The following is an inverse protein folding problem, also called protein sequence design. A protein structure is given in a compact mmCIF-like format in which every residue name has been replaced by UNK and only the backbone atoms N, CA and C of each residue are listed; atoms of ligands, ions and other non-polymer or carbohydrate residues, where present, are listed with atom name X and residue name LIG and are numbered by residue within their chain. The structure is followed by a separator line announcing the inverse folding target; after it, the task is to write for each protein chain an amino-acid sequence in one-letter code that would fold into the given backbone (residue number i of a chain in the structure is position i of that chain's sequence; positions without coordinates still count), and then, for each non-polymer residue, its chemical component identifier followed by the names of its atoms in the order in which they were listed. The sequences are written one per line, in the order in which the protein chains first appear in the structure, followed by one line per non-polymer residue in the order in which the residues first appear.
data_IF_344307199128
#
_entry.id   IF_344307199128
#
_cell.length_a   1.000
_cell.length_b   1.000
_cell.length_c   1.000
_cell.angle_alpha   90.00
_cell.angle_beta   90.00
_cell.angle_gamma   90.00
#
_symmetry.space_group_name_H-M   'P 1'
#
loop_
_entity.id
_entity.type
_entity.pdbx_description
1 polymer ?
#
# COMPACT_ATOMS: atom_id res chain seq x y z
N UNK A 1 31.52 -11.03 -4.06
CA UNK A 1 30.88 -12.19 -3.85
C UNK A 1 29.73 -12.83 -2.74
N UNK A 2 29.24 -12.20 -1.96
CA UNK A 2 28.23 -12.36 -0.92
C UNK A 2 27.16 -11.68 -1.61
N UNK A 3 26.86 -10.48 -1.92
CA UNK A 3 25.71 -9.83 -2.73
C UNK A 3 25.28 -10.70 -4.04
N UNK A 4 26.50 -11.04 -4.68
CA UNK A 4 26.22 -11.98 -5.76
C UNK A 4 25.50 -13.02 -5.74
N UNK A 5 25.38 -13.92 -4.34
CA UNK A 5 24.97 -15.14 -3.76
C UNK A 5 23.66 -14.95 -3.31
N UNK A 6 23.81 -13.79 -2.15
CA UNK A 6 22.08 -13.46 -2.24
C UNK A 6 21.19 -13.16 -3.32
N UNK A 7 21.66 -12.38 -4.76
CA UNK A 7 21.31 -11.93 -5.54
C UNK A 7 20.70 -13.08 -6.51
N UNK A 8 21.72 -14.20 -6.53
CA UNK A 8 21.00 -15.85 -7.20
C UNK A 8 20.53 -15.98 -6.47
N UNK A 9 19.95 -15.91 -5.21
CA UNK A 9 19.11 -16.86 -4.11
C UNK A 9 17.74 -16.29 -4.89
N UNK A 10 17.70 -15.07 -4.44
CA UNK A 10 16.62 -14.36 -4.57
C UNK A 10 15.74 -14.64 -6.26
N UNK A 11 16.63 -14.95 -7.00
CA UNK A 11 16.35 -14.86 -8.51
C UNK A 11 15.95 -16.39 -8.92
N UNK A 12 16.39 -17.16 -8.00
CA UNK A 12 16.15 -18.64 -7.89
C UNK A 12 14.48 -18.72 -6.90
N UNK A 13 14.47 -18.08 -5.80
CA UNK A 13 13.43 -18.40 -5.06
C UNK A 13 11.87 -17.31 -6.42
N UNK A 14 12.18 -16.55 -6.78
CA UNK A 14 11.78 -15.85 -7.33
C UNK A 14 10.95 -16.78 -9.20
N UNK A 15 12.07 -17.83 -9.35
CA UNK A 15 11.89 -18.26 -10.46
C UNK A 15 10.87 -19.51 -10.13
N UNK A 16 10.62 -20.01 -8.68
CA UNK A 16 9.60 -21.22 -8.75
C UNK A 16 8.88 -20.52 -8.28
N UNK A 17 8.30 -19.39 -8.09
CA UNK A 17 6.88 -18.89 -7.51
C UNK A 17 6.51 -18.25 -9.37
N UNK A 18 7.09 -17.93 -10.80
CA UNK A 18 6.97 -17.77 -11.73
C UNK A 18 6.58 -18.75 -12.51
N UNK A 19 6.66 -20.51 -12.16
CA UNK A 19 6.90 -21.88 -12.29
C UNK A 19 5.27 -21.65 -12.37
N UNK A 20 4.60 -21.55 -11.21
CA UNK A 20 3.54 -21.55 -10.91
C UNK A 20 2.66 -20.66 -11.46
N UNK A 21 2.60 -19.68 -12.28
CA UNK A 21 2.22 -18.62 -13.21
C UNK A 21 2.21 -19.19 -14.77
N UNK A 22 3.39 -19.52 -15.17
CA UNK A 22 3.67 -20.47 -16.11
C UNK A 22 2.60 -21.63 -16.45
N UNK A 23 2.71 -22.75 -15.12
CA UNK A 23 1.76 -23.61 -14.78
C UNK A 23 0.71 -23.11 -15.24
N UNK A 24 -0.15 -22.28 -14.74
CA UNK A 24 -1.12 -21.57 -14.67
C UNK A 24 -1.77 -21.00 -16.52
N UNK A 25 -0.96 -20.47 -17.18
CA UNK A 25 -1.25 -20.32 -18.45
C UNK A 25 -0.78 -21.45 -19.29
N UNK A 26 -0.13 -22.28 -19.21
CA UNK A 26 0.09 -23.62 -20.06
C UNK A 26 -1.16 -24.60 -19.95
N UNK A 27 -2.06 -24.51 -18.37
CA UNK A 27 -3.21 -25.78 -18.55
C UNK A 27 -4.14 -24.63 -19.21
N UNK A 28 -4.56 -23.68 -18.96
CA UNK A 28 -5.49 -22.82 -19.41
C UNK A 28 -5.74 -22.98 -20.67
N UNK A 29 -4.52 -22.90 -21.67
CA UNK A 29 -4.31 -23.01 -23.20
C UNK A 29 -4.36 -24.20 -24.11
N UNK A 30 -3.98 -25.26 -23.08
CA UNK A 30 -3.92 -26.66 -23.27
C UNK A 30 -5.35 -27.18 -22.80
N UNK A 31 -6.18 -26.69 -21.92
CA UNK A 31 -7.87 -26.80 -21.93
C UNK A 31 -8.31 -26.23 -23.02
N UNK A 32 -7.94 -25.03 -23.33
CA UNK A 32 -8.32 -24.34 -24.61
C UNK A 32 -8.61 -24.82 -25.73
N UNK A 33 -7.16 -25.09 -26.18
CA UNK A 33 -6.94 -26.04 -27.38
C UNK A 33 -7.84 -27.43 -27.57
N UNK A 34 -7.48 -28.10 -26.75
CA UNK A 34 -8.36 -29.44 -26.85
C UNK A 34 -9.91 -29.01 -26.77
N UNK A 35 -10.22 -28.25 -26.55
CA UNK A 35 -11.52 -28.32 -26.48
C UNK A 35 -12.09 -27.15 -27.85
N UNK A 36 -11.21 -26.51 -28.36
CA UNK A 36 -10.96 -26.40 -30.00
C UNK A 36 -10.81 -27.31 -30.68
N UNK A 37 -10.11 -28.41 -30.65
CA UNK A 37 -9.89 -29.42 -31.50
C UNK A 37 -11.04 -30.44 -31.19
N UNK A 38 -11.72 -30.66 -30.06
CA UNK A 38 -12.58 -31.59 -29.76
C UNK A 38 -13.57 -31.25 -30.89
N UNK A 39 -13.99 -29.62 -30.73
CA UNK A 39 -14.86 -29.10 -31.48
C UNK A 39 -15.25 -28.97 -32.72
N UNK A 40 -13.84 -29.14 -33.58
CA UNK A 40 -13.51 -29.41 -34.98
C UNK A 40 -13.51 -30.90 -35.42
N UNK A 41 -12.99 -31.46 -34.75
CA UNK A 41 -12.46 -32.73 -35.36
C UNK A 41 -13.22 -33.72 -35.00
N UNK A 42 -14.32 -33.83 -33.70
CA UNK A 42 -15.01 -35.12 -33.17
C UNK A 42 -17.00 -34.64 -33.16
N UNK A 43 -18.10 -35.69 -34.17
CA UNK A 43 -18.82 -35.64 -34.23
C UNK A 43 -19.43 -34.91 -32.42
N UNK A 44 -20.65 -34.25 -32.59
CA UNK A 44 -21.04 -34.54 -31.22
C UNK A 44 -22.04 -35.64 -31.24
N UNK A 45 -21.77 -35.92 -30.15
CA UNK A 45 -22.33 -37.35 -29.49
C UNK A 45 -21.62 -37.66 -27.87
N UNK A 46 -22.35 -38.51 -27.43
CA UNK A 46 -22.29 -38.96 -25.70
C UNK A 46 -20.40 -38.93 -25.12
N UNK A 47 -19.73 -39.81 -26.05
CA UNK A 47 -18.72 -40.02 -26.12
C UNK A 47 -17.63 -38.69 -26.35
N UNK A 48 -17.77 -37.53 -27.29
CA UNK A 48 -17.43 -36.39 -27.43
C UNK A 48 -17.36 -35.60 -25.88
N UNK A 49 -18.74 -35.71 -25.98
CA UNK A 49 -19.24 -34.89 -24.76
C UNK A 49 -18.57 -35.37 -23.04
N UNK A 50 -18.33 -36.49 -22.95
CA UNK A 50 -17.41 -37.06 -21.94
C UNK A 50 -15.83 -36.77 -22.33
N UNK A 51 -15.24 -37.05 -23.17
CA UNK A 51 -13.80 -35.99 -23.57
C UNK A 51 -13.82 -34.57 -23.13
N UNK A 52 -15.08 -34.01 -23.42
CA UNK A 52 -14.78 -32.61 -23.14
C UNK A 52 -15.02 -32.45 -21.82
N UNK A 53 -15.72 -32.99 -20.78
CA UNK A 53 -16.13 -33.06 -19.23
C UNK A 53 -14.56 -33.53 -18.88
N UNK A 54 -13.70 -34.40 -19.16
CA UNK A 54 -12.92 -34.55 -18.76
C UNK A 54 -11.42 -33.83 -19.02
N UNK A 55 -11.25 -33.01 -20.37
CA UNK A 55 -11.03 -31.68 -20.56
C UNK A 55 -10.93 -30.09 -19.56
N UNK A 56 -12.74 -30.12 -19.43
CA UNK A 56 -12.79 -28.97 -18.56
C UNK A 56 -12.39 -29.77 -16.96
N UNK A 57 -12.28 -30.69 -16.68
CA UNK A 57 -11.58 -31.01 -15.36
C UNK A 57 -9.71 -30.43 -15.29
N UNK A 58 -9.05 -30.09 -16.24
CA UNK A 58 -7.88 -29.35 -16.04
C UNK A 58 -8.03 -28.12 -15.43
N UNK A 59 -9.53 -27.74 -15.48
CA UNK A 59 -9.71 -26.54 -14.75
C UNK A 59 -9.60 -26.27 -13.28
N UNK A 60 -9.67 -27.24 -13.04
CA UNK A 60 -9.34 -28.10 -11.27
C UNK A 60 -7.92 -27.62 -11.19
N UNK A 61 -7.00 -28.43 -11.75
CA UNK A 61 -5.71 -28.22 -11.36
C UNK A 61 -5.05 -26.73 -11.92
N UNK A 62 -5.58 -25.78 -12.93
CA UNK A 62 -5.76 -24.51 -12.80
C UNK A 62 -6.24 -23.55 -11.24
N UNK A 63 -7.12 -23.71 -10.97
CA UNK A 63 -7.35 -23.16 -10.01
C UNK A 63 -6.49 -23.70 -8.47
N UNK A 64 -5.95 -25.15 -8.57
CA UNK A 64 -4.87 -25.30 -7.48
C UNK A 64 -3.80 -24.23 -7.65
N UNK A 65 -3.68 -24.53 -8.99
CA UNK A 65 -2.16 -23.76 -9.02
C UNK A 65 -2.53 -21.93 -9.12
N UNK A 66 -3.59 -21.72 -9.40
CA UNK A 66 -3.24 -20.56 -9.05
C UNK A 66 -3.58 -19.99 -7.47
N UNK A 67 -4.10 -20.90 -6.95
CA UNK A 67 -4.18 -20.69 -5.27
C UNK A 67 -3.18 -20.76 -4.33
N UNK A 68 -2.04 -21.83 -5.19
CA UNK A 68 -0.62 -22.49 -5.01
C UNK A 68 0.12 -20.81 -4.41
N UNK A 69 0.04 -20.42 -6.26
CA UNK A 69 0.62 -19.24 -6.44
C UNK A 69 0.18 -17.92 -5.71
N UNK A 70 -1.19 -17.32 -5.32
CA UNK A 70 -1.62 -16.99 -4.35
C UNK A 70 -1.17 -16.81 -2.69
N UNK A 71 -0.98 -17.97 -2.16
CA UNK A 71 -0.86 -18.74 -1.00
C UNK A 71 0.98 -18.02 -1.08
N UNK A 72 1.55 -18.20 -1.86
CA UNK A 72 3.38 -18.39 -2.13
C UNK A 72 3.40 -16.60 -1.94
N UNK A 73 2.98 -16.04 -2.70
CA UNK A 73 3.19 -14.92 -2.45
C UNK A 73 2.71 -14.04 -1.32
N UNK A 74 1.43 -14.27 -0.24
CA UNK A 74 0.94 -13.71 0.34
C UNK A 74 2.18 -14.13 1.82
N UNK A 75 3.07 -15.69 1.53
CA UNK A 75 3.32 -16.05 2.37
C UNK A 75 4.96 -15.32 2.54
N UNK A 76 5.42 -14.59 0.64
CA UNK A 76 6.43 -14.12 0.78
C UNK A 76 6.06 -12.57 1.24
N UNK A 77 5.39 -11.94 1.55
CA UNK A 77 4.53 -10.36 2.09
C UNK A 77 4.94 -10.29 3.27
N UNK A 78 4.18 -11.62 3.91
CA UNK A 78 4.12 -11.83 5.69
C UNK A 78 5.73 -12.10 5.73
N UNK A 79 6.31 -12.74 5.12
CA UNK A 79 7.74 -12.61 5.48
C UNK A 79 8.34 -11.62 5.41
N UNK A 80 8.32 -10.83 4.60
CA UNK A 80 9.37 -9.23 4.71
C UNK A 80 8.07 -8.44 5.15
N UNK A 81 6.92 -8.57 5.66
CA UNK A 81 6.17 -7.54 6.73
C UNK A 81 6.97 -7.15 8.11
N UNK A 82 8.03 -7.80 8.31
CA UNK A 82 8.97 -7.40 9.85
C UNK A 82 9.32 -6.29 9.00
N UNK A 83 10.17 -6.25 8.00
CA UNK A 83 11.29 -5.38 7.34
C UNK A 83 10.02 -3.98 7.33
N UNK A 84 9.17 -4.45 6.51
CA UNK A 84 8.52 -3.13 6.08
C UNK A 84 8.08 -2.05 7.37
N UNK A 85 7.36 -2.93 8.64
CA UNK A 85 7.20 -2.30 9.85
C UNK A 85 8.16 -1.54 10.33
N UNK A 86 9.59 -1.73 10.30
CA UNK A 86 10.60 -1.48 10.65
C UNK A 86 11.38 -0.21 9.94
N UNK A 87 11.20 -0.52 8.61
CA UNK A 87 11.24 1.03 8.12
C UNK A 87 10.47 2.04 7.78
N UNK A 88 9.12 1.85 8.17
CA UNK A 88 8.24 2.49 8.46
C UNK A 88 8.17 3.35 10.06
N UNK A 89 8.83 2.44 10.46
CA UNK A 89 8.38 3.05 11.89
C UNK A 89 9.82 4.15 12.24
N UNK A 90 11.30 3.25 11.26
CA UNK A 90 12.16 4.21 11.72
C UNK A 90 11.95 5.42 10.69
N UNK A 91 11.52 5.38 9.95
CA UNK A 91 10.86 6.75 9.27
C UNK A 91 10.43 7.68 9.42
N UNK A 92 9.50 7.17 10.39
CA UNK A 92 8.27 8.04 11.36
C UNK A 92 9.06 8.62 12.18
N UNK A 93 9.81 7.68 13.00
CA UNK A 93 10.15 8.18 14.34
C UNK A 93 9.37 7.91 15.44
N UNK A 94 8.69 6.58 14.84
CA UNK A 94 7.77 5.67 16.26
C UNK A 94 8.75 5.07 16.58
N UNK A 95 9.39 5.54 17.76
CA UNK A 95 10.05 4.79 18.66
C UNK A 95 9.24 4.14 19.89
N UNK A 96 8.74 3.26 19.66
CA UNK A 96 7.70 2.35 21.30
C UNK A 96 9.05 1.01 21.35
N UNK A 97 10.24 0.99 21.01
CA UNK A 97 10.76 -0.05 21.92
C UNK A 97 12.69 0.09 21.91
N UNK A 98 12.89 0.17 23.57
CA UNK A 98 14.57 0.38 23.49
C UNK A 98 15.13 -1.07 22.84
N UNK A 99 15.92 -0.17 21.52
CA UNK A 99 16.54 -1.14 20.93
C UNK A 99 18.01 -0.02 20.66
N UNK A 100 18.71 -0.15 21.69
CA UNK A 100 20.09 0.50 21.83
C UNK A 100 20.30 0.21 20.13
N UNK A 101 20.35 1.30 19.18
CA UNK A 101 22.09 1.52 18.63
C UNK A 101 22.41 2.91 18.89
N UNK A 102 23.37 2.89 19.83
CA UNK A 102 24.34 4.23 19.79
C UNK A 102 24.66 5.01 19.19
N UNK A 103 25.14 6.15 20.08
CA UNK A 103 25.59 7.32 19.42
C UNK A 103 24.41 8.58 18.47
N UNK A 104 23.40 8.96 19.46
CA UNK A 104 23.85 10.80 19.37
C UNK A 104 23.95 11.19 21.61
N UNK A 105 25.22 11.12 21.43
CA UNK A 105 25.67 12.06 22.58
C UNK A 105 25.04 13.73 22.18
N UNK A 106 24.53 14.19 23.08
CA UNK A 106 24.12 15.72 23.39
C UNK A 106 25.84 15.56 24.60
N UNK A 107 26.03 17.51 23.86
CA UNK A 107 27.40 17.75 24.44
C UNK A 107 28.53 18.21 23.25
N UNK A 108 28.19 19.33 22.79
CA UNK A 108 29.63 20.36 22.79
C UNK A 108 30.78 19.77 22.15
N UNK A 109 31.22 20.15 20.84
CA UNK A 109 32.61 19.86 20.25
C UNK A 109 32.65 19.89 18.46
N UNK A 110 32.90 20.81 17.87
CA UNK A 110 33.51 20.76 16.41
C UNK A 110 33.47 19.48 15.91
N UNK A 111 32.63 19.67 14.91
CA UNK A 111 33.38 19.73 13.39
C UNK A 111 33.36 18.31 12.48
N UNK A 112 32.37 18.25 11.45
CA UNK A 112 32.05 17.51 10.12
C UNK A 112 32.27 16.28 10.32
N UNK A 113 30.83 15.33 9.74
CA UNK A 113 30.47 15.05 8.71
C UNK A 113 28.76 14.82 8.61
N UNK A 114 27.93 15.91 7.64
CA UNK A 114 26.94 15.64 7.40
C UNK A 114 25.93 14.86 8.50
N UNK A 115 25.80 15.81 9.44
CA UNK A 115 24.30 15.51 9.91
C UNK A 115 22.78 16.12 9.72
N UNK A 116 22.80 15.12 8.41
CA UNK A 116 21.14 15.41 7.79
C UNK A 116 20.15 15.08 8.87
N UNK A 117 19.85 16.55 9.16
CA UNK A 117 18.70 17.03 10.20
C UNK A 117 17.59 15.91 9.65
N UNK A 118 17.14 14.73 9.93
CA UNK A 118 16.53 13.72 9.74
C UNK A 118 14.91 14.11 9.95
N UNK A 119 13.93 14.85 9.34
CA UNK A 119 13.06 14.90 9.22
C UNK A 119 11.94 13.88 9.25
N UNK A 120 11.36 13.70 10.78
CA UNK A 120 10.45 12.34 11.29
C UNK A 120 9.44 13.17 10.94
N UNK A 121 8.13 12.23 10.98
CA UNK A 121 7.00 12.72 10.75
C UNK A 121 6.11 13.73 11.51
N UNK A 122 6.18 14.98 11.18
CA UNK A 122 5.18 16.04 11.85
C UNK A 122 4.52 16.99 10.99
N UNK A 123 2.90 16.99 11.87
CA UNK A 123 2.33 17.91 11.09
C UNK A 123 1.52 18.79 11.54
N UNK A 124 2.43 19.12 12.92
CA UNK A 124 2.60 20.18 14.03
C UNK A 124 3.12 21.46 13.02
N UNK A 125 2.95 22.44 12.64
CA UNK A 125 3.85 23.28 11.30
C UNK A 125 3.22 24.54 11.51
N UNK A 126 3.87 25.50 12.10
CA UNK A 126 4.06 26.93 11.67
C UNK A 126 4.43 27.19 10.38
N UNK A 127 4.43 28.72 10.26
CA UNK A 127 4.67 28.85 8.48
C UNK A 127 6.20 28.47 8.58
N UNK A 128 7.02 29.00 9.13
CA UNK A 128 8.55 28.64 9.26
C UNK A 128 9.06 27.21 9.15
N UNK A 129 8.41 26.78 9.80
CA UNK A 129 8.18 24.73 9.87
C UNK A 129 8.16 24.45 8.55
N UNK A 130 7.01 25.17 7.97
CA UNK A 130 6.43 24.26 7.07
C UNK A 130 7.07 24.89 5.57
N UNK A 131 7.34 25.98 5.15
CA UNK A 131 8.72 26.62 4.37
C UNK A 131 10.49 25.36 4.69
N UNK A 132 10.24 25.31 5.84
CA UNK A 132 11.73 24.45 6.11
C UNK A 132 11.00 23.03 5.84
N UNK A 133 10.28 22.59 6.07
CA UNK A 133 9.43 21.43 5.36
C UNK A 133 9.78 20.76 4.09
N UNK A 134 9.38 22.27 3.14
CA UNK A 134 9.33 22.29 1.84
C UNK A 134 10.68 21.80 1.29
N UNK A 135 12.16 22.84 1.77
CA UNK A 135 13.16 22.05 0.97
C UNK A 135 14.24 21.07 1.40
N UNK A 136 13.29 20.73 2.78
CA UNK A 136 13.93 19.09 3.63
C UNK A 136 13.99 18.26 3.32
N UNK A 137 14.71 16.92 2.99
CA UNK A 137 14.27 15.73 2.70
C UNK A 137 13.04 15.18 3.60
N UNK A 138 12.28 14.90 3.45
CA UNK A 138 11.01 14.33 3.71
C UNK A 138 11.10 12.66 4.31
N UNK A 139 10.17 12.78 5.81
CA UNK A 139 10.54 10.99 5.67
C UNK A 139 9.75 10.44 4.94
N UNK A 140 9.21 10.71 4.18
CA UNK A 140 8.41 9.98 3.25
C UNK A 140 9.37 9.34 1.72
N UNK A 141 10.53 10.31 1.37
CA UNK A 141 11.20 10.14 0.06
C UNK A 141 11.81 9.00 0.77
N UNK A 142 12.44 8.93 2.09
CA UNK A 142 13.47 8.05 2.57
C UNK A 142 12.70 6.75 3.17
N UNK A 143 11.42 6.93 3.83
CA UNK A 143 10.02 5.23 3.29
C UNK A 143 10.24 4.83 2.07
N UNK A 144 9.79 5.60 1.00
CA UNK A 144 10.19 5.10 -0.25
C UNK A 144 11.23 4.30 -1.06
N UNK A 145 12.39 5.19 -0.69
CA UNK A 145 13.84 4.52 -0.91
C UNK A 145 13.92 3.33 -0.13
N UNK A 146 13.28 3.23 1.07
CA UNK A 146 14.18 2.18 1.72
C UNK A 146 13.41 0.53 1.35
N UNK A 147 11.59 1.10 1.18
CA UNK A 147 10.86 0.38 0.51
C UNK A 147 11.20 -0.24 -0.84
N UNK A 148 11.61 0.59 -1.49
CA UNK A 148 12.65 0.65 -3.41
C UNK A 148 14.18 -0.41 -2.83
N UNK A 149 14.55 0.06 -2.08
CA UNK A 149 15.73 -1.24 -1.58
C UNK A 149 15.16 -2.77 -1.59
N UNK A 150 14.20 -2.76 -0.72
CA UNK A 150 13.93 -3.65 -0.40
C UNK A 150 12.62 -4.55 -1.25
N UNK A 151 12.00 -4.02 -2.10
CA UNK A 151 11.16 -4.58 -3.55
C UNK A 151 12.00 -4.86 -4.29
N UNK A 152 12.73 -3.94 -4.79
CA UNK A 152 13.50 -3.91 -6.22
C UNK A 152 14.09 -5.74 -7.05
N UNK A 153 14.95 -5.79 -5.74
CA UNK A 153 15.52 -7.58 -6.28
C UNK A 153 14.24 -8.32 -6.40
N UNK A 154 13.58 -8.16 -5.81
CA UNK A 154 12.61 -9.46 -5.69
C UNK A 154 11.33 -8.89 -7.07
N UNK A 155 11.23 -7.37 -7.26
CA UNK A 155 10.66 -6.91 -8.72
C UNK A 155 11.11 -8.01 -9.64
N UNK A 156 11.60 -7.36 -10.10
CA UNK A 156 12.59 -7.21 -11.42
C UNK A 156 12.87 -8.82 -11.66
N UNK A 157 12.25 -9.96 -10.68
CA UNK A 157 12.51 -11.20 -11.53
C UNK A 157 11.14 -11.91 -11.05
N UNK A 158 10.39 -11.03 -10.91
CA UNK A 158 8.86 -11.55 -10.55
C UNK A 158 8.17 -11.23 -11.92
N UNK A 159 7.06 -12.17 -12.12
CA UNK A 159 6.01 -12.33 -13.33
C UNK A 159 5.26 -10.49 -12.66
N UNK A 160 4.54 -9.61 -13.64
CA UNK A 160 4.20 -8.70 -13.47
C UNK A 160 3.16 -8.68 -12.37
N UNK A 161 2.22 -10.11 -12.61
CA UNK A 161 0.88 -9.84 -11.44
C UNK A 161 1.75 -10.57 -10.05
N UNK A 162 2.74 -11.16 -10.09
CA UNK A 162 3.45 -11.44 -8.88
C UNK A 162 4.01 -10.84 -8.34
N UNK A 163 5.06 -9.63 -8.96
CA UNK A 163 5.26 -8.33 -8.44
C UNK A 163 4.19 -7.40 -8.41
N UNK A 164 3.27 -6.96 -8.87
CA UNK A 164 2.66 -6.10 -8.41
C UNK A 164 1.93 -6.78 -6.95
N UNK A 165 1.60 -8.06 -6.73
CA UNK A 165 1.01 -8.49 -5.40
C UNK A 165 1.92 -8.16 -4.42
N UNK A 166 3.54 -7.99 -4.61
CA UNK A 166 4.16 -7.71 -3.22
C UNK A 166 4.55 -6.57 -3.75
N UNK A 167 4.24 -5.83 -4.48
CA UNK A 167 4.42 -4.10 -4.19
C UNK A 167 2.58 -3.37 -3.43
N UNK A 168 2.16 -3.90 -3.92
CA UNK A 168 0.61 -3.96 -2.77
C UNK A 168 0.03 -4.55 -1.31
N UNK A 169 1.03 -5.75 -1.24
CA UNK A 169 1.61 -5.75 0.16
C UNK A 169 2.23 -5.08 1.09
N UNK A 170 3.03 -4.84 0.38
CA UNK A 170 5.09 -3.77 1.26
C UNK A 170 3.57 -2.49 1.58
N UNK A 171 3.32 -1.98 0.09
CA UNK A 171 2.14 -0.54 0.29
C UNK A 171 1.10 -0.75 1.58
N UNK A 172 0.51 -1.99 1.63
CA UNK A 172 -0.19 -1.98 2.42
C UNK A 172 0.22 -2.10 4.19
N UNK A 173 1.02 -2.42 4.05
CA UNK A 173 1.84 -2.69 5.42
C UNK A 173 2.16 -1.10 5.57
N UNK A 174 3.17 -0.46 5.24
CA UNK A 174 3.46 1.11 5.56
C UNK A 174 2.44 1.68 5.58
N UNK A 175 1.01 1.79 5.03
CA UNK A 175 -0.26 2.31 5.56
C UNK A 175 -1.07 2.11 6.29
N UNK A 176 -0.96 1.17 6.53
CA UNK A 176 -1.27 1.03 8.09
C UNK A 176 -0.78 1.50 8.89
N UNK A 177 0.58 1.52 9.04
CA UNK A 177 1.60 1.81 10.01
C UNK A 177 1.56 3.54 10.28
N UNK A 178 1.97 3.74 8.99
CA UNK A 178 1.45 5.69 8.47
C UNK A 178 0.26 6.33 9.55
N UNK A 179 -1.29 5.13 9.17
CA UNK A 179 -2.21 5.72 9.43
C UNK A 179 -2.23 5.52 11.29
N UNK A 180 -1.81 4.47 11.83
CA UNK A 180 -1.06 3.87 13.19
C UNK A 180 -0.61 5.71 13.81
N UNK A 181 0.82 5.78 13.03
CA UNK A 181 1.16 7.35 13.57
C UNK A 181 0.67 8.34 13.21
N UNK A 182 -0.43 8.99 12.52
CA UNK A 182 -1.08 9.76 12.30
C UNK A 182 -1.73 9.92 13.21
N UNK A 183 -2.50 9.28 14.10
CA UNK A 183 -3.67 9.41 14.62
C UNK A 183 -2.81 9.41 16.07
N UNK A 184 -1.28 9.72 16.39
CA UNK A 184 -1.38 9.85 17.25
C UNK A 184 -0.28 11.51 17.55
N UNK A 185 -0.46 11.62 16.14
CA UNK A 185 -0.41 13.21 16.05
C UNK A 185 -1.02 14.27 15.82
N UNK A 186 -0.73 15.23 16.19
CA UNK A 186 -1.35 16.56 16.05
C UNK A 186 -1.12 17.69 14.86
N UNK A 187 -2.48 18.02 14.31
CA UNK A 187 -2.55 18.48 12.82
C UNK A 187 -2.78 20.45 12.99
N UNK A 188 -2.13 21.18 12.20
CA UNK A 188 -2.11 22.24 11.85
C UNK A 188 -2.87 22.09 10.78
N UNK A 189 -3.71 23.06 9.94
CA UNK A 189 -4.13 23.56 8.57
C UNK A 189 -2.88 23.52 7.52
N UNK A 190 -1.89 24.51 7.81
CA UNK A 190 -0.34 23.94 7.15
C UNK A 190 -0.01 22.15 7.05
N UNK A 191 -0.31 21.67 8.60
CA UNK A 191 0.53 20.27 8.49
C UNK A 191 -0.54 19.21 8.03
N UNK A 192 -2.16 19.43 7.61
CA UNK A 192 -3.05 18.80 6.73
C UNK A 192 -2.53 19.28 5.20
N UNK A 193 -1.93 19.96 5.04
CA UNK A 193 -1.38 20.47 3.55
C UNK A 193 -0.56 19.35 3.32
N UNK A 194 0.54 19.57 4.18
CA UNK A 194 1.79 18.63 4.16
C UNK A 194 1.59 17.39 3.98
N UNK A 195 0.35 16.88 4.90
CA UNK A 195 -0.29 15.37 4.88
C UNK A 195 -0.61 15.06 3.38
N UNK A 196 -1.33 15.86 2.34
CA UNK A 196 -1.74 15.72 1.76
C UNK A 196 -1.10 15.15 0.32
N UNK A 197 -0.13 16.40 0.29
CA UNK A 197 1.49 16.46 -0.54
C UNK A 197 2.30 14.85 -0.38
N UNK A 198 2.24 14.21 0.96
CA UNK A 198 2.97 13.01 1.46
C UNK A 198 2.08 11.91 0.94
N UNK A 199 1.08 12.00 1.04
CA UNK A 199 -0.58 10.96 0.35
C UNK A 199 0.25 10.72 -0.59
N UNK A 200 -0.16 11.98 -1.51
CA UNK A 200 -0.03 12.54 -2.91
C UNK A 200 1.26 11.42 -3.85
N UNK A 201 2.47 11.98 -3.01
CA UNK A 201 3.92 11.44 -3.49
C UNK A 201 4.22 10.18 -3.54
N UNK A 202 2.91 9.58 -2.59
CA UNK A 202 3.60 8.27 -1.59
C UNK A 202 2.39 6.75 -2.88
N UNK A 203 1.58 7.66 -3.27
CA UNK A 203 0.42 7.34 -4.33
C UNK A 203 0.92 7.32 -5.67
N UNK A 204 1.98 8.41 -6.40
CA UNK A 204 2.76 8.53 -7.02
C UNK A 204 4.16 7.05 -7.42
N UNK A 205 4.57 7.19 -6.34
CA UNK A 205 5.41 6.04 -5.96
C UNK A 205 5.42 4.58 -5.94
N UNK A 206 3.82 4.43 -5.55
CA UNK A 206 3.12 3.12 -6.11
C UNK A 206 2.36 2.92 -7.06
N UNK A 207 2.58 3.97 -8.33
CA UNK A 207 1.89 3.86 -9.34
C UNK A 207 3.66 3.21 -10.28
N UNK A 208 4.44 4.13 -9.78
CA UNK A 208 5.75 4.10 -11.17
C UNK A 208 6.27 2.69 -10.52
N UNK A 209 5.93 2.13 -9.62
CA UNK A 209 6.48 0.52 -9.02
C UNK A 209 4.99 -0.41 -9.78
N UNK A 210 4.28 -0.44 -9.81
CA UNK A 210 2.81 -1.44 -10.34
C UNK A 210 3.20 -1.50 -12.32
N UNK A 211 3.43 -3.00 -12.56
CA UNK A 211 4.01 -3.06 -13.82
C UNK A 211 2.33 -3.10 -14.76
N UNK A 212 1.69 -3.38 -13.80
CA UNK A 212 0.06 -3.54 -14.59
C UNK A 212 -0.73 -2.60 -15.21
N UNK A 213 -1.07 -2.39 -17.09
CA UNK A 213 -1.95 -1.48 -17.21
C UNK A 213 -2.86 -0.78 -16.46
N UNK A 214 -3.94 -1.91 -15.57
CA UNK A 214 -5.25 -1.92 -15.03
C UNK A 214 -4.64 -0.96 -13.40
N UNK A 215 -3.76 -0.74 -13.37
CA UNK A 215 -3.01 0.12 -11.94
C UNK A 215 -2.40 1.44 -12.42
N UNK A 216 -2.93 1.89 -13.57
CA UNK A 216 -2.52 3.13 -13.93
C UNK A 216 -3.17 4.67 -13.00
N UNK A 217 -3.93 4.27 -12.47
CA UNK A 217 -4.90 5.45 -11.95
C UNK A 217 -5.31 5.68 -10.35
N UNK A 218 -5.06 6.52 -9.57
CA UNK A 218 -5.21 6.09 -7.93
C UNK A 218 -6.42 5.51 -7.98
N UNK A 219 -7.79 5.88 -8.71
CA UNK A 219 -8.83 5.09 -8.06
C UNK A 219 -8.72 3.21 -8.63
N UNK A 220 -7.91 2.54 -9.32
CA UNK A 220 -7.58 1.48 -9.05
C UNK A 220 -6.50 1.12 -8.29
N UNK A 221 -5.83 1.98 -8.29
CA UNK A 221 -4.36 1.40 -6.92
C UNK A 221 -5.07 1.58 -5.45
N UNK A 222 -6.17 2.49 -5.05
CA UNK A 222 -6.87 2.42 -4.10
C UNK A 222 -7.62 1.61 -3.53
N UNK A 223 -8.59 1.14 -5.01
CA UNK A 223 -9.26 -0.40 -5.20
C UNK A 223 -8.52 -1.49 -5.01
N UNK A 224 -7.41 -1.56 -5.23
CA UNK A 224 -6.52 -3.09 -4.61
C UNK A 224 -6.11 -3.05 -3.48
N UNK A 225 -5.65 -1.45 -2.87
CA UNK A 225 -5.01 -1.35 -2.22
C UNK A 225 -5.32 -0.33 -0.74
N UNK A 226 -6.54 -1.35 0.26
CA UNK A 226 -7.48 -0.63 1.27
C UNK A 226 -6.72 0.15 1.77
N UNK A 227 -5.77 0.05 2.69
CA UNK A 227 -5.10 0.89 3.70
C UNK A 227 -4.62 2.27 3.16
N UNK A 228 -4.11 2.27 1.51
CA UNK A 228 -3.49 3.01 1.19
C UNK A 228 -4.85 4.46 0.68
N UNK A 229 -6.28 3.29 0.16
CA UNK A 229 -7.16 4.31 -0.06
C UNK A 229 -8.08 5.05 1.15
N UNK A 230 -7.70 4.32 2.74
CA UNK A 230 -7.60 5.20 3.82
C UNK A 230 -7.27 6.12 4.06
N UNK A 231 -5.52 6.52 3.74
CA UNK A 231 -5.21 7.53 3.92
C UNK A 231 -5.26 8.51 2.65
N UNK A 232 -5.87 8.00 1.76
CA UNK A 232 -6.18 8.82 1.13
C UNK A 232 -7.68 9.96 1.61
N UNK A 233 -8.80 9.12 1.97
CA UNK A 233 -10.06 9.88 2.28
C UNK A 233 -9.46 10.61 3.49
N UNK A 234 -8.23 9.85 4.45
CA UNK A 234 -7.87 10.74 5.63
C UNK A 234 -7.22 12.37 5.09
N UNK A 235 -6.38 12.48 4.23
CA UNK A 235 -5.93 13.51 3.15
C UNK A 235 -7.33 13.97 3.12
N UNK A 236 -8.31 14.23 2.46
CA UNK A 236 -9.10 14.73 1.85
C UNK A 236 -9.92 15.44 3.21
N UNK A 237 -10.37 14.39 4.50
CA UNK A 237 -10.82 14.80 5.44
C UNK A 237 -10.09 15.84 6.18
N UNK A 238 -8.91 15.61 6.48
CA UNK A 238 -7.98 16.30 6.92
C UNK A 238 -7.65 18.02 6.25
N UNK A 239 -7.95 18.02 4.98
CA UNK A 239 -7.96 19.19 4.48
C UNK A 239 -9.52 20.22 4.17
N UNK A 240 -10.44 19.71 4.79
CA UNK A 240 -11.73 20.36 4.99
C UNK A 240 -11.32 21.85 5.78
N UNK A 241 -11.43 22.64 4.79
CA UNK A 241 -11.88 24.39 5.73
C UNK A 241 -11.99 24.49 7.10
N UNK A 242 -14.00 24.45 6.65
CA UNK A 242 -14.62 24.81 7.81
C UNK A 242 -15.43 23.57 8.15
N UNK A 243 -15.64 23.03 9.66
CA UNK A 243 -15.80 21.92 9.83
C UNK A 243 -17.60 21.62 9.16
N UNK A 244 -18.17 22.44 8.97
CA UNK A 244 -19.60 22.28 8.31
C UNK A 244 -19.87 21.49 7.12
N UNK A 245 -18.44 21.71 6.28
CA UNK A 245 -18.67 21.26 4.89
C UNK A 245 -18.16 19.33 5.01
N UNK A 246 -17.89 19.28 6.20
CA UNK A 246 -17.69 17.56 6.57
C UNK A 246 -18.64 16.86 6.14
N UNK A 247 -19.83 17.20 6.89
CA UNK A 247 -20.97 15.96 6.02
C UNK A 247 -21.33 15.95 4.64
N UNK A 248 -20.91 16.91 3.99
CA UNK A 248 -21.41 17.01 2.70
C UNK A 248 -20.48 16.14 2.27
N UNK A 249 -18.78 16.74 2.18
CA UNK A 249 -17.99 15.67 1.62
C UNK A 249 -18.08 14.09 1.64
N UNK A 250 -18.36 14.10 3.27
CA UNK A 250 -18.79 12.64 3.41
C UNK A 250 -19.85 11.58 2.44
N UNK A 251 -20.87 12.92 2.54
CA UNK A 251 -22.14 12.44 1.56
C UNK A 251 -21.97 12.02 -0.11
N UNK A 252 -21.29 13.35 -0.17
CA UNK A 252 -20.82 12.82 -1.68
C UNK A 252 -19.94 12.25 -1.89
N UNK A 253 -18.51 11.76 -1.49
CA UNK A 253 -17.94 10.68 -1.55
C UNK A 253 -18.15 9.35 -1.33
N UNK A 254 -19.39 9.30 -0.38
CA UNK A 254 -20.11 7.92 -0.45
C UNK A 254 -20.40 7.87 -1.70
N UNK A 255 -21.51 8.45 -2.13
CA UNK A 255 -22.19 8.29 -3.39
C UNK A 255 -21.38 8.45 -4.42
N UNK A 256 -20.13 8.40 -4.39
CA UNK A 256 -18.74 7.87 -5.76
C UNK A 256 -18.40 6.55 -5.47
N UNK A 257 -18.86 5.97 -4.52
CA UNK A 257 -18.47 4.87 -3.92
C UNK A 257 -16.72 4.71 -3.92
N UNK A 258 -16.06 6.08 -2.77
CA UNK A 258 -14.92 6.31 -2.58
C UNK A 258 -14.51 6.80 -1.28
N UNK A 259 -15.48 6.32 -0.80
CA UNK A 259 -15.20 6.55 1.11
C UNK A 259 -16.07 5.42 1.82
N UNK A 260 -14.65 4.58 2.60
CA UNK A 260 -14.78 3.24 3.46
C UNK A 260 -14.56 3.94 4.90
N UNK A 261 -14.35 5.15 5.07
CA UNK A 261 -13.84 6.03 6.68
C UNK A 261 -15.48 5.69 7.32
N UNK A 262 -15.32 4.67 8.49
CA UNK A 262 -15.92 4.67 9.21
C UNK A 262 -16.46 6.28 10.38
N UNK A 263 -17.94 6.50 11.11
CA UNK A 263 -17.84 7.91 11.41
C UNK A 263 -17.13 7.96 12.51
N UNK A 264 -16.69 7.13 13.32
CA UNK A 264 -15.88 7.02 14.81
C UNK A 264 -14.26 7.39 14.23
N UNK A 265 -14.14 7.00 13.33
CA UNK A 265 -12.68 7.21 12.43
C UNK A 265 -12.81 8.84 12.06
N UNK A 266 -13.64 9.23 11.45
CA UNK A 266 -13.69 10.77 10.87
C UNK A 266 -13.77 11.26 12.14
N UNK A 267 -14.35 11.03 13.14
CA UNK A 267 -14.35 11.86 14.57
C UNK A 267 -13.20 11.96 15.15
N UNK A 268 -12.51 11.30 15.24
CA UNK A 268 -11.26 11.06 15.57
C UNK A 268 -10.15 11.37 15.08
N UNK A 269 -10.09 11.27 13.80
CA UNK A 269 -9.15 12.34 12.31
C UNK A 269 -9.30 13.65 12.96
N UNK A 270 -10.45 14.18 12.94
CA UNK A 270 -10.92 15.81 12.57
C UNK A 270 -10.83 16.61 14.38
N UNK A 271 -10.70 15.34 15.76
CA UNK A 271 -10.54 15.51 17.07
C UNK A 271 -8.63 16.18 16.93
N UNK A 272 -7.99 15.77 15.56
CA UNK A 272 -6.73 16.18 15.96
C UNK A 272 -6.58 17.27 15.35
N UNK A 273 -7.06 17.87 14.38
CA UNK A 273 -7.09 19.21 14.15
C UNK A 273 -7.10 20.23 15.42
N UNK A 274 -5.92 20.97 15.54
CA UNK A 274 -5.87 22.01 16.49
C UNK A 274 -7.14 22.99 16.82
N UNK A 275 -7.35 23.46 15.21
CA UNK A 275 -8.04 24.64 14.93
C UNK A 275 -9.80 23.97 15.10
N UNK A 276 -10.05 22.22 15.30
CA UNK A 276 -11.07 22.23 15.62
C UNK A 276 -11.81 21.76 17.22
N UNK A 277 -12.60 22.42 17.21
CA UNK A 277 -13.14 22.02 18.76
C UNK A 277 -13.26 20.25 19.04
N UNK A 278 -13.07 19.85 19.94
CA UNK A 278 -13.66 18.04 19.37
C UNK A 278 -15.51 18.03 20.30
N UNK A 279 -15.76 18.65 20.88
CA UNK A 279 -17.03 19.33 21.10
C UNK A 279 -17.92 19.07 19.54
N UNK A 280 -17.28 20.33 19.52
CA UNK A 280 -18.31 20.93 17.82
C UNK A 280 -18.02 18.96 16.92
N UNK A 281 -17.02 18.73 16.94
CA UNK A 281 -16.69 17.41 15.73
C UNK A 281 -17.93 16.17 16.70
N UNK A 282 -18.07 16.25 17.51
CA UNK A 282 -18.45 15.13 17.96
C UNK A 282 -20.42 15.08 17.60
N UNK A 283 -20.69 16.89 18.27
CA UNK A 283 -22.04 16.90 17.93
C UNK A 283 -22.35 17.03 16.12
N UNK A 284 -21.86 17.39 15.50
CA UNK A 284 -21.84 17.81 14.04
C UNK A 284 -22.06 15.97 13.81
N UNK A 285 -21.55 15.41 13.52
CA UNK A 285 -21.33 13.85 13.49
C UNK A 285 -22.47 13.31 13.84
N UNK A 286 -22.98 13.59 15.29
CA UNK A 286 -23.95 12.78 15.94
C UNK A 286 -24.64 12.55 14.99
N UNK A 287 -25.53 13.74 14.21
CA UNK A 287 -26.83 14.22 13.57
C UNK A 287 -26.81 13.09 11.94
N UNK A 288 -25.27 12.70 11.32
CA UNK A 288 -25.31 11.79 10.56
C UNK A 288 -25.45 10.37 10.71
N UNK A 289 -25.33 10.07 12.29
CA UNK A 289 -25.87 8.92 12.83
C UNK A 289 -27.30 8.44 12.89
N UNK A 290 -28.03 9.33 13.00
CA UNK A 290 -29.68 9.37 13.51
C UNK A 290 -30.05 9.42 11.58
N UNK A 291 -29.45 9.63 10.94
CA UNK A 291 -30.16 9.55 9.35
C UNK A 291 -29.59 8.74 8.28
N UNK A 292 -29.10 7.45 8.43
CA UNK A 292 -28.89 5.83 8.20
C UNK A 292 -29.44 4.95 8.77
#
# INVERSE_FOLDING_TARGET
MMRYRVELGIARACANLNDLEVAVDYTQRLENKFLVEIDSSYPSCHETEQLRMCVKSLGSATDSFKLASNNSVEQLVSTIMTRVRIIANDAMGTDGAASASYLSSTVIGGGKATDRSTVRMNYDLDDEAYELAQVSEGYLSRLCSSIDELIEPLRVHLVPRLSDAVVLGVLSGASKRMEATMRRSRFTALGALSMDSDIRYFLNFAKERLDSPDMSSNVAICKACKPLARLSQIALLMNVDDLEDVVDLISVSKRKNNWDLNLEDAKAFLSLRVDFEGRKVNDLLRISDEQE
#
